data_IF_453085512294
#
_entry.id   IF_453085512294
#
_cell.length_a   1.000
_cell.length_b   1.000
_cell.length_c   1.000
_cell.angle_alpha   90.00
_cell.angle_beta   90.00
_cell.angle_gamma   90.00
#
_symmetry.space_group_name_H-M   'P 1'
#
loop_
_entity.id
_entity.type
_entity.pdbx_description
1 polymer ?
#
# COMPACT_ATOMS: atom_id res chain seq x y z
N UNK A 1 21.23 4.03 -52.35
CA UNK A 1 21.99 4.98 -51.80
C UNK A 1 21.55 6.23 -51.17
N UNK A 2 21.94 6.92 -49.89
CA UNK A 2 21.85 7.81 -49.10
C UNK A 2 20.86 7.31 -47.87
N UNK A 3 21.80 7.30 -46.70
CA UNK A 3 21.35 7.94 -45.06
C UNK A 3 20.32 9.43 -45.66
N UNK A 4 19.79 9.84 -44.58
CA UNK A 4 19.70 11.19 -43.95
C UNK A 4 18.87 11.06 -42.60
N UNK A 5 19.53 11.77 -41.90
CA UNK A 5 18.94 11.67 -40.24
C UNK A 5 18.03 12.76 -40.07
N UNK A 6 16.76 12.58 -39.09
CA UNK A 6 16.48 13.77 -39.05
C UNK A 6 16.64 14.34 -37.29
N UNK A 7 17.24 15.77 -37.65
CA UNK A 7 17.29 16.76 -36.87
C UNK A 7 16.25 17.17 -35.37
N UNK A 8 16.27 16.92 -34.36
CA UNK A 8 15.61 17.75 -33.48
C UNK A 8 15.43 19.09 -33.51
N UNK A 9 14.29 20.01 -33.10
CA UNK A 9 14.49 21.74 -32.88
C UNK A 9 13.10 21.54 -31.74
N UNK A 10 13.58 22.22 -30.64
CA UNK A 10 12.67 22.43 -29.64
C UNK A 10 12.52 24.38 -30.26
N UNK A 11 11.39 24.66 -29.93
CA UNK A 11 11.02 25.94 -29.71
C UNK A 11 9.98 26.31 -28.92
N UNK A 12 10.33 27.25 -27.75
CA UNK A 12 9.76 28.24 -26.86
C UNK A 12 9.82 29.66 -27.27
N UNK A 13 7.88 29.57 -27.29
CA UNK A 13 8.08 31.08 -27.34
C UNK A 13 7.05 31.31 -26.18
N UNK A 14 7.23 32.74 -25.43
CA UNK A 14 6.73 33.16 -24.46
C UNK A 14 5.57 34.17 -25.15
N UNK A 15 4.68 34.73 -24.49
CA UNK A 15 3.80 35.54 -25.29
C UNK A 15 2.70 35.72 -24.04
N UNK A 16 2.39 36.77 -22.63
CA UNK A 16 1.73 36.96 -22.35
C UNK A 16 1.46 38.47 -22.72
N UNK A 17 -0.01 38.96 -23.51
CA UNK A 17 -0.63 40.36 -23.11
C UNK A 17 -2.21 40.13 -23.79
N UNK A 18 -2.77 40.02 -23.04
CA UNK A 18 -4.20 41.45 -23.26
C UNK A 18 -4.88 41.90 -21.97
N UNK A 19 -4.56 43.43 -22.13
CA UNK A 19 -5.34 44.07 -21.03
C UNK A 19 -6.93 44.13 -21.53
N UNK A 20 -7.83 43.49 -20.38
CA UNK A 20 -9.21 44.25 -20.85
C UNK A 20 -9.69 44.79 -19.36
N UNK A 21 -9.81 46.01 -19.45
CA UNK A 21 -10.24 47.46 -18.73
C UNK A 21 -12.11 47.54 -18.44
N UNK A 22 -12.09 46.75 -17.14
CA UNK A 22 -13.58 47.63 -16.77
C UNK A 22 -14.29 47.00 -15.63
N UNK A 23 -14.49 48.47 -14.73
CA UNK A 23 -14.03 48.28 -13.08
C UNK A 23 -15.71 47.94 -12.89
N UNK A 24 -15.82 46.98 -11.82
CA UNK A 24 -16.74 47.28 -10.35
C UNK A 24 -16.39 46.33 -9.59
N UNK A 25 -16.00 46.43 -8.60
CA UNK A 25 -16.56 46.51 -6.88
C UNK A 25 -16.45 44.88 -6.22
N UNK A 26 -15.17 45.24 -5.20
CA UNK A 26 -15.43 44.78 -3.96
C UNK A 26 -15.07 43.58 -3.41
N UNK A 27 -13.81 43.50 -2.55
CA UNK A 27 -13.44 43.19 -1.60
C UNK A 27 -12.59 41.61 -1.74
N UNK A 28 -11.22 41.57 -1.67
CA UNK A 28 -10.11 40.89 0.01
C UNK A 28 -8.56 41.16 -0.47
N UNK A 29 -8.53 41.04 0.87
CA UNK A 29 -6.60 40.93 1.04
C UNK A 29 -6.35 41.69 2.32
N UNK A 30 -6.18 41.41 3.12
CA UNK A 30 -5.00 40.18 4.04
C UNK A 30 -3.58 40.61 3.44
N UNK A 31 -2.82 41.28 4.55
CA UNK A 31 -1.83 42.07 4.34
C UNK A 31 -0.70 41.07 4.66
N UNK A 32 0.16 40.74 3.74
CA UNK A 32 1.86 40.08 4.86
C UNK A 32 2.70 40.97 4.70
N UNK A 33 3.44 41.59 5.27
CA UNK A 33 4.68 41.81 5.33
C UNK A 33 6.02 41.57 5.47
N UNK A 34 7.04 42.70 4.94
CA UNK A 34 8.40 42.61 4.43
C UNK A 34 9.43 41.61 5.08
N UNK A 35 10.26 41.63 4.29
CA UNK A 35 11.84 41.38 4.99
C UNK A 35 12.96 42.65 4.38
N UNK A 36 13.49 42.78 5.61
CA UNK A 36 14.71 43.73 5.17
C UNK A 36 16.10 42.87 5.33
N UNK A 37 17.11 43.64 4.44
CA UNK A 37 18.28 43.33 4.09
C UNK A 37 19.17 44.39 4.96
N UNK A 38 20.28 44.02 5.62
CA UNK A 38 21.55 44.71 5.52
C UNK A 38 23.11 43.58 5.29
N UNK A 39 23.64 44.35 4.84
CA UNK A 39 25.13 43.70 4.65
C UNK A 39 26.16 45.50 5.01
N UNK A 40 27.62 45.17 5.78
CA UNK A 40 28.37 45.37 5.69
C UNK A 40 29.56 45.28 6.68
N UNK A 41 30.42 44.77 5.97
CA UNK A 41 31.92 44.37 7.07
C UNK A 41 33.02 45.15 7.56
N UNK A 42 33.58 44.99 8.56
CA UNK A 42 35.27 45.67 8.31
C UNK A 42 36.37 44.23 9.15
N UNK A 43 37.51 44.87 8.61
CA UNK A 43 38.70 43.39 9.15
C UNK A 43 39.67 44.56 9.63
N UNK A 44 40.54 43.08 10.63
CA UNK A 44 41.81 43.78 10.52
C UNK A 44 42.54 42.63 11.31
N UNK A 45 43.55 41.79 10.95
CA UNK A 45 44.74 40.57 11.29
C UNK A 45 45.16 41.26 12.26
N UNK A 46 45.94 40.19 13.19
CA UNK A 46 47.33 39.53 12.86
C UNK A 46 48.15 38.57 13.63
N UNK A 47 48.39 37.48 13.04
CA UNK A 47 49.22 36.70 12.94
C UNK A 47 50.05 35.96 14.49
N UNK A 48 50.29 34.89 14.52
CA UNK A 48 51.68 33.99 15.01
C UNK A 48 51.27 32.61 14.46
N UNK A 49 52.43 32.18 14.38
CA UNK A 49 52.74 30.95 14.10
C UNK A 49 53.29 29.69 15.04
N UNK A 50 53.54 28.73 14.40
CA UNK A 50 54.13 27.95 15.35
C UNK A 50 53.33 26.75 16.04
N UNK A 51 53.95 25.22 15.66
CA UNK A 51 54.26 24.12 15.00
C UNK A 51 53.57 22.91 15.32
N UNK A 52 53.86 21.45 14.97
CA UNK A 52 53.40 20.23 14.96
C UNK A 52 53.44 20.00 16.38
N UNK A 53 52.51 19.26 16.08
CA UNK A 53 52.43 17.48 16.85
C UNK A 53 51.68 16.78 16.06
N UNK A 54 52.20 15.64 15.07
CA UNK A 54 51.00 14.54 14.87
C UNK A 54 50.68 13.76 16.14
N UNK A 55 49.54 13.73 16.12
CA UNK A 55 48.56 12.80 17.37
C UNK A 55 47.71 11.85 16.40
N UNK A 56 48.28 10.98 15.94
CA UNK A 56 47.60 10.18 15.27
C UNK A 56 46.59 9.48 16.53
N UNK A 57 45.37 9.45 16.65
CA UNK A 57 44.75 8.96 17.30
C UNK A 57 44.32 7.76 16.99
N UNK A 58 44.53 6.95 17.25
CA UNK A 58 43.83 5.21 16.68
C UNK A 58 42.58 5.11 16.81
N UNK A 59 42.31 4.41 15.44
CA UNK A 59 40.91 4.41 15.27
C UNK A 59 40.19 3.42 16.08
N UNK A 60 39.66 3.40 17.41
CA UNK A 60 38.91 2.80 18.38
C UNK A 60 38.19 1.98 17.38
N UNK A 61 38.32 1.08 16.61
CA UNK A 61 37.26 -0.30 16.19
C UNK A 61 36.26 -0.41 17.28
N UNK A 62 35.44 0.17 17.01
CA UNK A 62 34.02 0.09 17.81
C UNK A 62 33.58 -1.15 17.36
N UNK A 63 33.83 -2.96 17.66
CA UNK A 63 33.33 -4.08 17.34
C UNK A 63 32.01 -3.83 17.08
N UNK A 64 31.18 -3.37 16.05
CA UNK A 64 29.56 -3.30 15.86
C UNK A 64 29.31 -4.53 16.62
N UNK A 65 28.70 -4.99 17.75
CA UNK A 65 28.00 -6.10 17.96
C UNK A 65 26.55 -5.98 17.88
N UNK A 66 26.72 -6.43 16.75
CA UNK A 66 25.23 -6.73 15.61
C UNK A 66 25.14 -7.97 16.60
N UNK A 67 24.12 -6.67 17.85
CA UNK A 67 22.95 -7.75 18.27
C UNK A 67 21.68 -8.24 17.17
N UNK A 68 22.14 -9.55 17.15
CA UNK A 68 21.40 -10.43 16.32
C UNK A 68 20.03 -10.36 16.59
N UNK A 69 18.73 -9.07 16.33
CA UNK A 69 17.86 -9.40 17.22
C UNK A 69 16.92 -10.72 17.01
N UNK A 70 16.63 -11.58 18.03
CA UNK A 70 15.69 -12.82 17.92
C UNK A 70 14.94 -12.93 16.69
N UNK A 71 14.11 -13.76 16.08
CA UNK A 71 13.06 -13.98 14.95
C UNK A 71 11.96 -13.61 15.80
N UNK A 72 10.80 -13.17 15.36
CA UNK A 72 9.73 -12.78 16.22
C UNK A 72 8.90 -14.03 15.70
N UNK A 73 8.48 -14.32 17.20
CA UNK A 73 7.40 -15.66 17.24
C UNK A 73 6.20 -15.15 17.20
N UNK A 74 5.37 -16.15 15.86
CA UNK A 74 4.12 -15.72 15.88
C UNK A 74 3.50 -17.33 15.82
N UNK A 75 1.98 -16.82 16.43
CA UNK A 75 1.36 -18.11 16.16
C UNK A 75 1.64 -18.95 14.80
N UNK A 76 1.20 -20.33 15.29
CA UNK A 76 1.14 -21.24 14.83
C UNK A 76 -0.19 -21.15 13.11
N UNK A 77 0.35 -21.15 12.00
CA UNK A 77 -0.64 -21.20 10.91
C UNK A 77 -0.92 -22.40 10.80
N UNK A 78 -2.37 -22.09 10.64
CA UNK A 78 -3.76 -22.90 10.56
C UNK A 78 -4.67 -22.46 9.24
N UNK A 79 -4.29 -23.53 8.00
CA UNK A 79 -4.85 -23.44 6.70
C UNK A 79 -6.77 -23.28 7.18
N UNK A 80 -7.87 -22.44 7.01
CA UNK A 80 -9.21 -22.13 6.91
C UNK A 80 -9.82 -23.25 6.66
N UNK A 81 -10.90 -24.02 7.08
CA UNK A 81 -11.12 -24.97 6.16
C UNK A 81 -12.34 -24.54 4.76
N UNK A 82 -12.07 -24.93 3.95
CA UNK A 82 -12.53 -24.47 2.60
C UNK A 82 -11.81 -23.37 1.81
N UNK A 83 -10.11 -22.80 2.32
CA UNK A 83 -9.75 -22.23 1.34
C UNK A 83 -8.89 -23.02 0.90
N UNK A 84 -8.60 -22.86 -0.54
CA UNK A 84 -7.28 -23.73 -1.07
C UNK A 84 -6.26 -23.53 -0.50
N UNK A 85 -5.10 -25.01 -1.08
CA UNK A 85 -3.56 -24.49 -0.56
C UNK A 85 -2.64 -23.73 -1.31
N UNK A 86 -2.98 -23.25 -2.28
CA UNK A 86 -2.41 -22.37 -3.79
C UNK A 86 -2.56 -21.19 -2.80
N UNK A 87 -1.00 -20.65 -2.90
CA UNK A 87 -1.05 -19.48 -2.44
C UNK A 87 -1.79 -18.46 -3.67
N UNK A 88 -1.53 -18.45 -4.47
CA UNK A 88 -1.71 -18.18 -6.02
C UNK A 88 -3.06 -18.84 -6.30
N UNK A 89 -4.06 -18.57 -6.53
CA UNK A 89 -5.57 -19.53 -7.07
C UNK A 89 -6.11 -18.45 -8.23
N UNK A 90 -6.09 -18.43 -8.99
CA UNK A 90 -6.93 -17.49 -10.11
C UNK A 90 -8.37 -17.98 -10.17
N UNK A 91 -8.63 -19.42 -10.16
CA UNK A 91 -9.75 -19.86 -9.98
C UNK A 91 -10.79 -19.81 -8.51
N UNK A 92 -9.73 -19.61 -7.57
CA UNK A 92 -10.20 -19.75 -6.08
C UNK A 92 -9.97 -18.49 -5.07
N UNK A 93 -9.85 -17.51 -5.79
CA UNK A 93 -9.72 -16.16 -5.23
C UNK A 93 -10.79 -16.21 -3.79
N UNK A 94 -10.14 -16.21 -2.90
CA UNK A 94 -11.07 -16.16 -1.02
C UNK A 94 -10.16 -16.05 -0.21
N UNK A 95 -11.31 -15.36 0.36
CA UNK A 95 -10.60 -15.00 2.14
C UNK A 95 -11.44 -15.66 2.76
N UNK A 96 -10.93 -15.70 3.95
CA UNK A 96 -11.96 -16.09 5.70
C UNK A 96 -11.72 -14.46 6.41
N UNK A 97 -13.13 -14.95 7.22
CA UNK A 97 -13.31 -13.76 8.30
C UNK A 97 -14.32 -14.79 9.28
N UNK A 98 -13.74 -15.18 10.47
CA UNK A 98 -14.27 -15.54 11.49
C UNK A 98 -14.01 -16.92 11.39
N UNK A 99 -13.53 -17.71 10.72
CA UNK A 99 -13.98 -18.97 9.82
C UNK A 99 -14.68 -19.41 8.94
N UNK A 100 -15.26 -18.38 8.51
CA UNK A 100 -16.35 -18.61 7.22
C UNK A 100 -15.69 -18.14 5.78
N UNK A 101 -15.67 -18.47 4.95
CA UNK A 101 -14.69 -18.62 3.75
C UNK A 101 -15.83 -17.52 2.80
N UNK A 102 -14.97 -16.72 1.90
CA UNK A 102 -15.69 -15.52 0.93
C UNK A 102 -15.04 -15.67 0.02
N UNK A 103 -15.78 -16.18 -1.52
CA UNK A 103 -15.03 -16.56 -2.89
C UNK A 103 -15.69 -14.70 -3.83
N UNK A 104 -14.30 -14.19 -4.20
CA UNK A 104 -14.43 -13.09 -4.74
C UNK A 104 -14.77 -13.74 -6.04
N UNK A 105 -16.32 -13.15 -6.39
CA UNK A 105 -17.09 -13.02 -8.08
C UNK A 105 -18.02 -13.41 -7.41
N UNK A 106 -18.18 -14.18 -6.39
CA UNK A 106 -19.55 -15.03 -5.82
C UNK A 106 -20.38 -14.31 -4.22
N UNK A 107 -19.46 -14.10 -3.43
CA UNK A 107 -19.91 -13.51 -2.14
C UNK A 107 -20.50 -12.22 -2.24
N UNK A 108 -21.15 -11.80 -1.80
CA UNK A 108 -21.96 -10.32 -1.79
C UNK A 108 -21.72 -9.34 -0.71
N UNK A 109 -21.71 -8.32 -0.64
CA UNK A 109 -21.76 -7.20 0.29
C UNK A 109 -22.99 -7.85 1.43
N UNK A 110 -23.59 -8.30 1.23
CA UNK A 110 -24.68 -9.14 2.02
C UNK A 110 -24.19 -10.35 2.58
N UNK A 111 -23.71 -11.14 2.15
CA UNK A 111 -23.03 -12.45 2.75
C UNK A 111 -21.46 -11.55 3.19
N UNK A 112 -20.95 -10.46 3.32
CA UNK A 112 -20.32 -10.28 4.53
C UNK A 112 -20.70 -9.94 4.89
N UNK A 113 -21.96 -8.59 5.14
CA UNK A 113 -23.09 -8.52 6.43
C UNK A 113 -23.14 -9.52 7.07
N UNK A 114 -24.03 -10.22 6.69
CA UNK A 114 -24.51 -11.71 7.50
C UNK A 114 -23.43 -12.31 8.04
N UNK A 115 -22.23 -12.23 7.61
CA UNK A 115 -21.18 -13.35 7.75
C UNK A 115 -20.68 -12.41 9.21
N UNK A 116 -21.00 -11.24 9.70
CA UNK A 116 -20.32 -10.67 10.81
C UNK A 116 -19.29 -9.61 10.99
N UNK A 117 -18.65 -9.32 9.38
CA UNK A 117 -17.63 -8.85 9.40
C UNK A 117 -18.41 -6.96 9.93
N UNK A 118 -17.27 -6.39 10.60
CA UNK A 118 -18.16 -4.89 11.40
C UNK A 118 -17.71 -3.89 10.72
N UNK A 119 -18.50 -3.73 9.54
CA UNK A 119 -18.16 -2.59 8.29
C UNK A 119 -18.79 -1.38 9.45
N UNK A 120 -18.88 -0.21 9.45
CA UNK A 120 -19.19 0.79 9.91
C UNK A 120 -20.67 1.30 9.28
N UNK A 121 -20.88 1.71 10.67
CA UNK A 121 -23.07 1.91 10.03
C UNK A 121 -23.10 2.60 9.01
N UNK A 122 -22.33 3.80 9.11
CA UNK A 122 -22.23 5.03 8.31
C UNK A 122 -22.02 4.60 6.66
N UNK A 123 -21.02 3.65 6.26
CA UNK A 123 -20.63 2.88 5.09
C UNK A 123 -22.24 2.20 4.51
N UNK A 124 -22.59 1.52 5.82
CA UNK A 124 -23.94 0.69 5.28
C UNK A 124 -24.92 1.53 5.31
N UNK A 125 -25.34 2.75 5.22
CA UNK A 125 -26.70 3.79 4.51
C UNK A 125 -26.88 3.70 3.40
N UNK A 126 -25.77 3.03 2.60
CA UNK A 126 -25.98 3.04 1.11
C UNK A 126 -26.09 1.88 0.21
N UNK A 127 -26.15 0.85 1.43
CA UNK A 127 -26.25 -0.52 0.63
C UNK A 127 -27.58 -0.97 -0.39
N UNK A 128 -28.63 0.13 -0.43
CA UNK A 128 -29.67 -0.43 -0.71
C UNK A 128 -29.46 0.83 -2.26
N UNK A 129 -28.53 1.25 -2.46
CA UNK A 129 -28.46 1.99 -3.91
C UNK A 129 -27.64 1.91 -4.80
N UNK A 130 -28.27 1.78 -5.98
CA UNK A 130 -28.08 0.79 -7.27
C UNK A 130 -26.47 1.35 -8.24
N UNK A 131 -26.08 0.08 -8.30
CA UNK A 131 -24.65 0.14 -8.71
C UNK A 131 -25.06 0.46 -10.14
N UNK A 132 -24.50 0.93 -10.98
CA UNK A 132 -24.33 1.06 -12.48
C UNK A 132 -23.78 0.03 -13.33
N UNK A 133 -24.36 -0.55 -14.38
CA UNK A 133 -23.60 -1.72 -14.76
C UNK A 133 -22.21 -1.27 -15.20
N UNK A 134 -21.67 -2.55 -15.03
CA UNK A 134 -20.17 -2.34 -14.97
C UNK A 134 -18.94 -1.35 -14.06
N UNK A 135 -19.64 -0.90 -12.84
CA UNK A 135 -18.80 0.08 -12.33
C UNK A 135 -18.87 -0.82 -10.82
N UNK A 136 -17.83 -0.47 -10.19
CA UNK A 136 -17.22 -1.37 -8.71
C UNK A 136 -17.91 0.24 -7.73
N UNK A 137 -18.47 -0.55 -6.24
CA UNK A 137 -18.12 0.73 -5.47
C UNK A 137 -17.48 1.58 -4.83
N UNK A 138 -17.81 2.50 -4.19
CA UNK A 138 -16.42 3.20 -3.44
C UNK A 138 -15.79 2.27 -2.49
N UNK A 139 -15.01 2.23 -1.95
CA UNK A 139 -14.10 1.72 -0.73
C UNK A 139 -14.60 1.40 0.26
N UNK A 140 -15.20 0.38 0.80
CA UNK A 140 -15.29 0.30 1.97
C UNK A 140 -14.42 -0.25 3.00
N UNK A 141 -14.08 0.18 4.31
CA UNK A 141 -13.23 0.33 4.59
C UNK A 141 -13.22 -0.87 6.65
N UNK A 142 -13.05 -1.58 6.82
CA UNK A 142 -12.76 -2.80 7.96
C UNK A 142 -11.67 -2.26 8.82
N UNK A 143 -12.07 -2.13 9.98
CA UNK A 143 -10.95 -2.21 11.28
C UNK A 143 -10.88 -3.36 11.73
N UNK A 144 -9.59 -4.15 11.65
CA UNK A 144 -9.65 -5.45 12.17
C UNK A 144 -9.48 -4.97 14.33
N UNK A 145 -8.12 -4.51 14.32
CA UNK A 145 -7.45 -3.72 15.05
C UNK A 145 -6.93 -2.88 14.83
N UNK A 146 -6.22 -1.91 15.83
CA UNK A 146 -5.05 -0.40 15.84
C UNK A 146 -4.03 -0.92 14.64
N UNK A 147 -3.91 -1.87 14.10
CA UNK A 147 -2.87 -1.92 12.90
C UNK A 147 -3.60 -2.40 11.80
N UNK A 148 -4.33 -2.66 11.97
CA UNK A 148 -4.78 -3.93 10.56
C UNK A 148 -6.59 -3.41 10.05
N UNK A 149 -6.15 -3.74 8.98
CA UNK A 149 -7.72 -3.31 8.16
C UNK A 149 -7.99 -4.47 7.32
N UNK A 150 -8.98 -4.09 7.10
CA UNK A 150 -9.98 -5.06 4.99
C UNK A 150 -10.29 -3.81 5.14
N UNK A 151 -10.16 -3.97 3.16
CA UNK A 151 -10.55 -2.97 2.58
C UNK A 151 -11.43 -3.67 1.48
N UNK A 152 -12.87 -3.30 1.29
CA UNK A 152 -13.43 -4.11 -0.29
C UNK A 152 -14.27 -3.09 -1.06
N UNK A 153 -14.31 -4.04 -2.33
CA UNK A 153 -14.90 -3.00 -3.47
C UNK A 153 -15.85 -4.13 -3.81
N UNK A 154 -17.19 -4.17 -4.56
CA UNK A 154 -18.29 -4.48 -5.01
C UNK A 154 -18.52 -4.61 -6.19
N UNK A 155 -18.37 -5.29 -7.31
CA UNK A 155 -18.79 -4.70 -8.49
C UNK A 155 -20.33 -5.51 -8.95
N UNK A 156 -20.71 -4.43 -9.65
CA UNK A 156 -22.13 -4.80 -10.75
C UNK A 156 -21.33 -5.05 -12.03
N UNK A 157 -21.21 -6.47 -12.17
CA UNK A 157 -20.90 -7.16 -13.38
C UNK A 157 -22.19 -7.59 -14.49
N UNK A 158 -23.02 -7.01 -14.50
CA UNK A 158 -24.42 -7.18 -15.15
C UNK A 158 -24.48 -6.38 -16.24
N UNK A 159 -25.86 -6.21 -16.53
CA UNK A 159 -26.34 -5.28 -18.00
C UNK A 159 -27.21 -4.93 -16.80
N UNK A 160 -27.57 -4.89 -16.24
CA UNK A 160 -28.91 -3.87 -15.37
C UNK A 160 -28.14 -3.76 -13.84
N UNK A 161 -29.11 -2.37 -13.41
CA UNK A 161 -28.74 -2.04 -12.04
C UNK A 161 -28.99 -2.97 -11.02
N UNK A 162 -27.99 -2.82 -9.84
CA UNK A 162 -27.57 -3.84 -9.02
C UNK A 162 -27.54 -2.98 -7.64
N UNK A 163 -28.47 -3.37 -6.83
CA UNK A 163 -28.03 -3.05 -5.69
C UNK A 163 -26.79 -3.24 -5.28
N UNK A 164 -25.86 -2.55 -4.13
CA UNK A 164 -24.44 -2.58 -3.90
C UNK A 164 -24.72 -3.62 -3.07
N UNK A 165 -25.50 -3.95 -1.97
CA UNK A 165 -25.85 -5.36 -1.04
C UNK A 165 -25.45 -6.41 -2.04
N UNK A 166 -26.19 -6.65 -3.36
CA UNK A 166 -26.21 -7.70 -3.97
C UNK A 166 -24.39 -7.56 -4.88
N UNK A 167 -23.85 -6.64 -4.74
CA UNK A 167 -23.02 -6.91 -5.77
C UNK A 167 -22.13 -7.67 -5.31
N UNK A 168 -21.19 -9.13 -5.88
CA UNK A 168 -20.11 -9.49 -5.69
C UNK A 168 -19.25 -8.50 -4.95
N UNK A 169 -18.43 -9.15 -4.31
CA UNK A 169 -16.53 -8.36 -4.02
C UNK A 169 -15.94 -8.79 -5.22
N UNK A 170 -15.44 -7.89 -5.65
CA UNK A 170 -14.48 -7.82 -6.40
C UNK A 170 -13.06 -7.34 -6.44
N UNK A 171 -13.13 -6.64 -4.99
CA UNK A 171 -11.54 -6.19 -4.45
C UNK A 171 -11.68 -6.87 -2.91
N UNK A 172 -10.37 -7.65 -2.62
CA UNK A 172 -10.37 -7.48 -0.98
C UNK A 172 -8.90 -6.81 -0.55
N UNK A 173 -8.30 -5.82 -0.02
CA UNK A 173 -7.25 -5.93 0.37
C UNK A 173 -7.14 -6.07 2.04
N UNK A 174 -6.55 -6.78 2.61
CA UNK A 174 -5.72 -6.77 3.81
C UNK A 174 -4.09 -5.77 4.09
N UNK A 175 -4.19 -5.44 5.12
CA UNK A 175 -2.93 -4.11 5.04
C UNK A 175 -2.78 -4.08 6.62
N UNK A 176 -1.59 -4.17 7.34
CA UNK A 176 -1.46 -3.71 8.75
C UNK A 176 -0.38 -2.39 8.46
N UNK A 177 -0.24 -1.77 9.59
CA UNK A 177 0.39 -0.52 9.17
C UNK A 177 1.92 -0.84 9.49
N UNK A 178 2.35 -1.91 10.35
CA UNK A 178 3.38 -2.51 11.07
C UNK A 178 3.67 -3.49 10.83
N UNK A 179 4.72 -4.18 10.37
CA UNK A 179 5.72 -5.34 10.75
C UNK A 179 7.16 -5.20 11.51
N UNK A 180 7.35 -6.20 12.27
CA UNK A 180 8.50 -6.11 13.01
C UNK A 180 9.68 -6.05 12.21
N UNK A 181 10.30 -5.08 12.91
CA UNK A 181 11.74 -4.34 12.38
C UNK A 181 12.79 -4.28 12.73
N UNK A 182 13.45 -4.67 12.55
CA UNK A 182 15.59 -4.50 13.09
C UNK A 182 15.75 -3.15 13.91
N UNK A 183 15.24 -2.19 13.79
CA UNK A 183 15.73 -0.68 13.81
C UNK A 183 13.94 -0.40 15.00
N UNK A 184 13.08 -1.14 15.46
CA UNK A 184 12.19 -0.87 16.65
C UNK A 184 12.37 -1.29 17.44
N UNK A 185 12.08 -0.83 18.72
CA UNK A 185 12.12 -0.90 20.15
C UNK A 185 11.58 -2.67 20.41
N UNK A 186 11.89 -3.65 21.08
CA UNK A 186 11.36 -4.77 21.59
C UNK A 186 10.01 -4.29 21.76
N UNK A 187 9.92 -3.28 22.76
CA UNK A 187 7.95 -3.09 22.93
C UNK A 187 7.35 -2.82 21.51
N UNK A 188 7.77 -2.63 20.99
CA UNK A 188 6.60 -2.04 19.49
C UNK A 188 6.67 -3.25 18.66
N UNK A 189 8.00 -4.01 18.45
CA UNK A 189 7.78 -5.38 17.81
C UNK A 189 7.12 -6.47 18.57
N UNK A 190 6.90 -6.45 19.60
CA UNK A 190 6.01 -7.48 20.55
C UNK A 190 4.52 -6.95 20.56
N UNK A 191 4.54 -5.45 19.77
CA UNK A 191 2.88 -5.28 19.95
C UNK A 191 2.61 -5.28 18.76
N UNK A 192 3.57 -5.04 17.49
CA UNK A 192 3.01 -5.35 15.88
C UNK A 192 3.05 -7.26 15.99
N UNK A 193 3.94 -7.84 16.48
CA UNK A 193 3.36 -9.30 16.56
C UNK A 193 2.27 -9.30 16.85
N UNK A 194 1.52 -9.09 18.58
CA UNK A 194 0.43 -9.18 18.89
C UNK A 194 -0.67 -9.07 18.23
N UNK A 195 -0.34 -8.07 17.42
CA UNK A 195 -1.76 -7.36 16.14
C UNK A 195 -1.98 -8.17 15.46
N UNK A 196 -0.80 -8.74 14.80
CA UNK A 196 -0.36 -9.62 13.61
C UNK A 196 -1.25 -11.16 13.92
N UNK A 197 -0.89 -11.51 15.16
CA UNK A 197 -1.26 -12.59 16.01
C UNK A 197 -2.77 -12.87 16.15
N UNK A 198 -3.58 -11.59 17.14
CA UNK A 198 -4.74 -11.49 17.00
C UNK A 198 -5.65 -11.44 15.57
N UNK A 199 -4.97 -10.34 14.66
CA UNK A 199 -5.60 -10.35 13.56
C UNK A 199 -5.67 -11.97 12.31
N UNK A 200 -4.72 -12.87 12.15
CA UNK A 200 -5.16 -14.30 12.28
C UNK A 200 -6.08 -15.07 12.74
N UNK A 201 -6.60 -14.44 14.16
CA UNK A 201 -7.62 -15.42 14.50
C UNK A 201 -8.84 -14.81 13.71
N UNK A 202 -9.17 -13.90 13.04
CA UNK A 202 -10.30 -13.48 12.37
C UNK A 202 -9.46 -13.26 10.96
N UNK A 203 -9.13 -13.38 10.51
CA UNK A 203 -8.72 -12.98 9.19
C UNK A 203 -7.59 -14.04 8.69
N UNK A 204 -8.52 -14.86 7.26
CA UNK A 204 -7.31 -15.89 6.97
C UNK A 204 -7.24 -15.88 5.44
N UNK A 205 -5.96 -16.31 5.28
CA UNK A 205 -5.61 -16.63 3.69
C UNK A 205 -5.51 -17.83 3.11
N UNK A 206 -5.05 -18.18 2.03
CA UNK A 206 -4.37 -19.56 1.82
C UNK A 206 -2.85 -19.73 1.54
N UNK A 207 -2.73 -18.84 2.57
CA UNK A 207 -1.28 -18.41 2.98
C UNK A 207 -1.19 -17.17 4.27
N UNK A 208 -0.12 -17.58 5.48
CA UNK A 208 0.04 -16.91 6.34
C UNK A 208 -0.14 -15.49 6.42
N UNK A 209 -0.33 -14.43 7.25
CA UNK A 209 -0.21 -13.07 7.58
C UNK A 209 1.24 -12.66 7.98
N UNK A 210 2.16 -13.70 8.06
CA UNK A 210 3.25 -13.79 8.30
C UNK A 210 4.60 -14.14 7.33
N UNK A 211 3.40 -14.31 5.59
CA UNK A 211 4.26 -14.80 4.73
C UNK A 211 5.89 -13.85 4.81
N UNK A 212 6.52 -14.90 3.98
CA UNK A 212 8.12 -13.64 3.20
C UNK A 212 7.80 -13.83 2.15
N UNK A 213 8.74 -12.98 1.22
CA UNK A 213 8.87 -12.57 -0.01
C UNK A 213 9.51 -14.06 -0.35
N UNK A 214 10.34 -14.39 0.20
CA UNK A 214 11.24 -15.41 -0.53
C UNK A 214 9.91 -17.07 -0.59
N UNK A 215 9.55 -16.90 0.73
CA UNK A 215 8.58 -17.93 0.87
C UNK A 215 7.35 -18.22 -0.24
N UNK A 216 6.74 -16.93 -0.35
CA UNK A 216 5.86 -16.63 -1.53
C UNK A 216 6.40 -17.30 -2.82
N UNK A 217 7.71 -16.79 -3.30
CA UNK A 217 8.11 -17.02 -4.75
C UNK A 217 8.49 -18.43 -4.29
N UNK A 218 9.00 -19.18 -3.56
CA UNK A 218 9.29 -20.62 -3.33
C UNK A 218 7.95 -21.70 -3.37
N UNK A 219 6.93 -20.59 -3.09
CA UNK A 219 5.29 -21.70 -2.59
C UNK A 219 4.63 -21.28 -3.97
N UNK A 220 4.52 -20.34 -4.40
CA UNK A 220 4.05 -19.58 -6.17
C UNK A 220 5.02 -19.17 -7.14
N UNK A 221 5.94 -19.94 -7.85
CA UNK A 221 6.83 -19.28 -8.93
C UNK A 221 6.29 -18.48 -9.79
N UNK A 222 5.56 -19.36 -10.28
CA UNK A 222 4.49 -19.65 -11.79
C UNK A 222 3.55 -17.73 -11.90
N UNK A 223 4.30 -17.26 -13.09
CA UNK A 223 3.80 -15.89 -13.45
C UNK A 223 4.49 -14.76 -12.42
N UNK A 224 5.04 -14.70 -11.06
CA UNK A 224 5.76 -13.85 -10.60
C UNK A 224 6.19 -12.24 -11.16
N UNK A 225 6.03 -11.36 -11.18
CA UNK A 225 6.48 -10.46 -10.95
C UNK A 225 7.02 -9.62 -10.17
N UNK A 226 8.04 -9.37 -10.00
CA UNK A 226 8.53 -9.07 -8.41
C UNK A 226 9.15 -7.60 -8.64
N UNK A 227 9.08 -6.51 -8.30
CA UNK A 227 9.72 -5.63 -8.35
C UNK A 227 11.42 -5.01 -6.60
N UNK A 228 12.28 -4.34 -7.15
CA UNK A 228 12.64 -3.71 -6.08
C UNK A 228 12.36 -3.13 -4.77
N UNK A 229 11.07 -3.00 -5.14
CA UNK A 229 9.78 -2.00 -3.72
C UNK A 229 9.24 -2.84 -3.09
N UNK A 230 9.62 -4.23 -3.08
CA UNK A 230 8.93 -5.27 -2.39
C UNK A 230 7.27 -5.80 -3.00
N UNK A 231 7.15 -5.26 -4.04
CA UNK A 231 5.96 -5.80 -4.85
C UNK A 231 5.91 -6.99 -5.42
N UNK A 232 5.50 -8.20 -5.62
CA UNK A 232 4.70 -9.18 -6.01
C UNK A 232 3.59 -9.26 -6.76
N UNK A 233 3.70 -9.33 -7.88
CA UNK A 233 1.88 -9.37 -8.66
C UNK A 233 2.35 -10.55 -9.39
N UNK A 234 0.95 -11.19 -9.37
CA UNK A 234 0.29 -11.90 -10.13
C UNK A 234 -0.88 -11.69 -10.94
N UNK A 235 -0.85 -11.67 -12.65
CA UNK A 235 -1.77 -11.14 -13.12
C UNK A 235 -2.42 -12.14 -14.36
N UNK A 236 -3.68 -11.81 -14.41
CA UNK A 236 -4.63 -12.72 -15.25
C UNK A 236 -5.12 -11.34 -16.01
N UNK A 237 -5.97 -11.43 -17.54
CA UNK A 237 -6.49 -10.77 -18.20
C UNK A 237 -8.08 -11.06 -17.98
N UNK A 238 -8.76 -9.86 -18.02
CA UNK A 238 -9.91 -9.91 -17.78
C UNK A 238 -10.89 -10.30 -19.03
N UNK A 239 -11.33 -11.67 -18.82
CA UNK A 239 -12.41 -11.83 -20.40
C UNK A 239 -13.37 -10.39 -21.33
N UNK A 240 -13.99 -9.86 -20.03
CA UNK A 240 -14.90 -9.13 -20.48
C UNK A 240 -14.55 -7.25 -20.02
N UNK A 241 -13.93 -7.18 -19.71
CA UNK A 241 -13.14 -5.51 -19.23
C UNK A 241 -11.61 -5.66 -19.62
N UNK A 242 -11.03 -4.51 -20.20
CA UNK A 242 -10.02 -4.04 -20.19
C UNK A 242 -9.27 -3.90 -19.00
N UNK A 243 -8.68 -4.47 -18.50
CA UNK A 243 -7.59 -4.66 -17.32
C UNK A 243 -6.69 -6.24 -17.18
N UNK A 244 -6.33 -6.11 -15.74
CA UNK A 244 -6.04 -7.11 -15.32
C UNK A 244 -6.54 -7.30 -14.30
N UNK A 245 -6.52 -8.87 -13.38
CA UNK A 245 -6.77 -9.02 -12.24
C UNK A 245 -6.17 -10.12 -11.76
N UNK A 246 -6.33 -10.21 -10.14
CA UNK A 246 -5.51 -10.78 -9.88
C UNK A 246 -4.91 -10.32 -8.20
N UNK A 247 -3.28 -11.24 -7.96
CA UNK A 247 -3.15 -10.83 -6.46
C UNK A 247 -1.54 -9.56 -6.47
N UNK A 248 -1.60 -8.46 -5.82
CA UNK A 248 -0.34 -8.20 -5.36
C UNK A 248 -0.03 -8.57 -4.01
N UNK A 249 1.13 -8.27 -3.58
CA UNK A 249 1.59 -9.16 -2.41
C UNK A 249 2.61 -7.67 -2.18
N UNK A 250 2.55 -6.82 -0.95
CA UNK A 250 3.55 -6.15 -1.06
C UNK A 250 4.19 -6.20 0.85
N UNK A 251 5.89 -6.32 0.35
CA UNK A 251 6.80 -6.80 1.38
C UNK A 251 7.15 -5.58 1.78
N UNK A 252 7.57 -5.55 3.21
CA UNK A 252 8.45 -4.46 3.53
C UNK A 252 10.08 -4.52 3.03
N UNK A 253 10.64 -3.88 2.91
CA UNK A 253 11.89 -3.92 2.55
C UNK A 253 12.91 -4.29 2.60
N UNK A 254 12.67 -4.33 3.90
CA UNK A 254 14.12 -4.51 5.05
C UNK A 254 13.89 -6.02 5.92
N UNK A 255 12.73 -6.47 6.04
CA UNK A 255 12.75 -7.45 6.73
C UNK A 255 11.69 -8.60 5.80
N UNK A 256 11.35 -8.39 4.53
CA UNK A 256 10.63 -9.05 3.57
C UNK A 256 9.27 -9.61 4.19
N UNK A 257 8.91 -8.85 5.36
CA UNK A 257 7.83 -9.26 5.56
C UNK A 257 6.40 -8.84 4.94
N UNK A 258 5.32 -9.61 4.35
CA UNK A 258 4.24 -9.38 4.08
C UNK A 258 3.37 -8.32 4.78
N UNK A 259 3.09 -6.70 3.93
CA UNK A 259 2.31 -5.67 4.93
C UNK A 259 1.16 -5.99 4.15
N UNK A 260 1.32 -6.12 3.15
CA UNK A 260 -0.07 -5.83 2.16
C UNK A 260 -0.30 -6.97 1.14
N UNK A 261 -1.59 -7.80 0.98
CA UNK A 261 -2.05 -8.34 -0.11
C UNK A 261 -2.90 -7.51 -0.52
N UNK A 262 -3.38 -7.64 -2.19
CA UNK A 262 -4.70 -7.64 -2.77
C UNK A 262 -5.27 -8.72 -3.53
N UNK A 263 -6.20 -8.77 -3.57
CA UNK A 263 -6.71 -9.95 -4.30
C UNK A 263 -8.43 -9.35 -5.28
N UNK A 264 -8.06 -9.00 -6.50
CA UNK A 264 -9.05 -8.35 -7.32
C UNK A 264 -9.62 -9.46 -8.18
N UNK A 265 -10.92 -9.68 -8.47
CA UNK A 265 -11.68 -10.35 -9.82
C UNK A 265 -12.62 -9.29 -10.75
N UNK A 266 -12.31 -9.67 -11.51
CA UNK A 266 -12.85 -9.20 -12.94
C UNK A 266 -13.00 -10.73 -13.47
N UNK A 267 -14.43 -10.46 -13.80
CA UNK A 267 -14.84 -11.54 -15.07
C UNK A 267 -14.64 -11.09 -16.39
#
# INVERSE_FOLDING_TARGET
MKKQLLAIALVAMMGLTACGESESSKKEKSDKKEAETTTVAETTEEKTTETEEETTTEASSEEETTTSAAAPEYDEFKLVDGLGDKYVDFDNRAFAYDGKVYKLGEATLQDLIDGGIPFDKNDLNNIDNNVNSNYETSTYTVQINDYTSLQFQFINATDEGKKEKECPVSYVRWATIYTPHADYSESINNETIANLNDCAKHVGFSFPLTLKKDELLEKAPDGAEADDYGNVEYKIKSERYLGTSGYRFTFDTDSDQMRYVSITWMP
#
